data_IF_137590944456
#
_entry.id   IF_137590944456
#
_cell.length_a   1.000
_cell.length_b   1.000
_cell.length_c   1.000
_cell.angle_alpha   90.00
_cell.angle_beta   90.00
_cell.angle_gamma   90.00
#
_symmetry.space_group_name_H-M   'P 1'
#
loop_
_entity.id
_entity.type
_entity.pdbx_description
1 polymer ?
#
# COMPACT_ATOMS: atom_id res chain seq x y z
N UNK A 1 19.27 15.36 2.57
CA UNK A 1 18.03 15.21 1.86
C UNK A 1 17.35 13.67 2.60
N UNK A 2 16.22 13.88 3.51
CA UNK A 2 15.48 12.57 4.11
C UNK A 2 15.54 11.74 3.30
N UNK A 3 16.58 10.59 3.47
CA UNK A 3 16.07 9.60 2.78
C UNK A 3 14.66 8.31 3.77
N UNK A 4 13.76 9.06 3.61
CA UNK A 4 12.11 8.54 4.07
C UNK A 4 11.80 6.97 3.19
N UNK A 5 12.63 6.08 3.48
CA UNK A 5 12.30 5.11 2.96
C UNK A 5 10.58 4.41 3.04
N UNK A 6 10.11 4.02 2.20
CA UNK A 6 8.89 4.01 2.11
C UNK A 6 8.94 2.39 1.52
N UNK A 7 7.87 1.62 2.06
CA UNK A 7 7.52 0.22 1.75
C UNK A 7 6.96 0.00 0.71
N UNK A 8 7.13 -1.06 -0.08
CA UNK A 8 6.75 -1.66 -1.67
C UNK A 8 5.44 -2.84 -1.15
N UNK A 9 4.72 -2.70 -1.69
CA UNK A 9 3.28 -3.89 -1.73
C UNK A 9 3.21 -4.48 -3.03
N UNK A 10 3.68 -5.42 -3.27
CA UNK A 10 3.21 -6.37 -5.03
C UNK A 10 1.97 -6.67 -5.01
N UNK A 11 1.41 -5.80 -5.90
CA UNK A 11 -0.17 -5.93 -6.00
C UNK A 11 -0.77 -6.71 -6.96
N UNK A 12 0.11 -7.60 -7.80
CA UNK A 12 0.30 -7.84 -9.20
C UNK A 12 -0.96 -7.01 -9.84
N UNK A 13 -1.77 -7.87 -10.67
CA UNK A 13 -2.84 -7.30 -11.51
C UNK A 13 -3.93 -6.18 -11.30
N UNK A 14 -4.24 -5.11 -11.39
CA UNK A 14 -5.36 -4.39 -10.95
C UNK A 14 -6.15 -4.17 -11.75
N UNK A 15 -6.77 -4.36 -11.96
CA UNK A 15 -8.26 -3.83 -12.73
C UNK A 15 -8.91 -2.63 -12.75
N UNK A 16 -9.00 -1.26 -12.76
CA UNK A 16 -9.31 -0.21 -12.37
C UNK A 16 -10.72 -0.28 -12.79
N UNK A 17 -11.68 0.87 -12.60
CA UNK A 17 -12.99 1.53 -12.82
C UNK A 17 -13.62 1.33 -13.89
N UNK A 18 -12.25 2.06 -15.20
CA UNK A 18 -12.23 2.48 -16.14
C UNK A 18 -12.24 0.94 -16.89
N UNK A 19 -12.04 -0.20 -16.31
CA UNK A 19 -11.89 -1.58 -17.66
C UNK A 19 -10.60 -2.07 -18.02
N UNK A 20 -9.72 -0.59 -17.48
CA UNK A 20 -8.47 -1.08 -17.69
C UNK A 20 -7.53 -1.67 -16.68
N UNK A 21 -6.08 -2.83 -17.29
CA UNK A 21 -5.79 -3.30 -16.34
C UNK A 21 -4.25 -2.86 -16.43
N UNK A 22 -3.30 -2.94 -14.61
CA UNK A 22 -2.33 -2.46 -14.57
C UNK A 22 -2.15 -3.90 -14.08
N UNK A 23 -0.55 -4.04 -14.88
CA UNK A 23 0.02 -4.97 -14.96
C UNK A 23 0.94 -5.14 -14.01
N UNK A 24 1.51 -5.79 -12.82
CA UNK A 24 2.46 -5.82 -12.18
C UNK A 24 2.93 -4.74 -11.53
N UNK A 25 1.14 -4.24 -11.13
CA UNK A 25 1.46 -2.71 -10.32
C UNK A 25 1.92 -3.18 -8.65
N UNK A 26 2.34 -1.96 -8.02
CA UNK A 26 3.17 -1.95 -6.82
C UNK A 26 2.62 -0.78 -6.03
N UNK A 27 2.40 -0.99 -4.65
CA UNK A 27 2.10 0.16 -3.86
C UNK A 27 2.71 0.55 -2.92
N UNK A 28 3.84 1.86 -3.21
CA UNK A 28 4.52 2.15 -2.36
C UNK A 28 3.81 2.81 -0.89
N UNK A 29 3.89 2.66 0.19
CA UNK A 29 3.13 2.85 1.98
C UNK A 29 4.09 3.00 3.23
N UNK A 30 3.79 4.06 4.01
CA UNK A 30 4.47 4.23 5.32
C UNK A 30 3.73 4.17 5.87
N UNK A 31 3.47 3.06 7.23
CA UNK A 31 2.55 3.43 8.36
C UNK A 31 2.77 4.16 9.47
N UNK A 32 1.99 4.68 10.08
CA UNK A 32 2.88 5.71 11.25
C UNK A 32 1.96 4.84 12.59
N UNK A 33 2.47 4.97 13.69
CA UNK A 33 1.89 4.04 14.83
C UNK A 33 1.87 2.38 14.57
N UNK A 34 1.49 1.81 15.60
CA UNK A 34 1.16 0.29 15.24
C UNK A 34 -0.37 -0.10 15.85
N UNK A 35 -0.64 -1.03 15.12
CA UNK A 35 -2.18 -1.85 14.94
C UNK A 35 -2.09 -2.38 15.93
N UNK A 36 -3.86 -1.92 17.28
CA UNK A 36 -3.55 -2.21 18.39
C UNK A 36 -4.24 -4.06 18.11
N UNK A 37 -3.91 -4.79 19.44
CA UNK A 37 -4.20 -6.10 19.96
C UNK A 37 -5.73 -6.32 19.10
N UNK A 38 -6.38 -5.16 19.62
CA UNK A 38 -8.14 -5.52 18.78
C UNK A 38 -8.36 -5.17 17.58
N UNK A 39 -7.44 -4.78 16.57
CA UNK A 39 -7.42 -4.45 15.18
C UNK A 39 -8.69 -3.14 15.41
N UNK A 40 -8.91 -2.43 16.35
CA UNK A 40 -10.12 -1.06 16.38
C UNK A 40 -9.26 0.22 16.04
N UNK A 41 -10.23 0.61 16.07
CA UNK A 41 -10.13 2.47 16.31
C UNK A 41 -10.30 3.18 16.83
N UNK A 42 -9.12 3.08 17.94
CA UNK A 42 -9.11 3.89 19.35
C UNK A 42 -9.05 4.74 19.80
#
# INVERSE_FOLDING_TARGET
>A
MNNDDFNIFELGNVKLLSGEILYSTKLAYKTYGSLNTNKDNV
#
